data_IF_591415309543
#
_entry.id   IF_591415309543
#
_cell.length_a   1.000
_cell.length_b   1.000
_cell.length_c   1.000
_cell.angle_alpha   90.00
_cell.angle_beta   90.00
_cell.angle_gamma   90.00
#
_symmetry.space_group_name_H-M   'P 1'
#
loop_
_entity.id
_entity.type
_entity.pdbx_description
1 polymer ?
#
# COMPACT_ATOMS: atom_id res chain seq x y z
N UNK A 1 3.18 13.03 -0.85
CA UNK A 1 2.56 11.35 -0.38
C UNK A 1 1.11 11.16 0.01
N UNK A 2 0.76 12.06 1.12
CA UNK A 2 -0.69 12.06 1.56
C UNK A 2 -1.62 12.74 -0.16
N UNK A 3 -1.66 13.15 -0.99
CA UNK A 3 -1.81 13.23 -2.64
C UNK A 3 -1.96 11.87 -3.01
N UNK A 4 -1.41 11.03 -3.09
CA UNK A 4 -1.67 9.64 -3.91
C UNK A 4 -2.34 8.71 -3.26
N UNK A 5 -2.49 8.37 -1.75
CA UNK A 5 -3.23 8.03 -0.83
C UNK A 5 -4.69 8.66 -1.09
N UNK A 6 -4.88 9.93 -0.89
CA UNK A 6 -6.02 10.51 -1.24
C UNK A 6 -6.65 10.52 -3.00
N UNK A 7 -6.21 10.85 -3.48
CA UNK A 7 -5.96 10.49 -4.98
C UNK A 7 -6.53 9.04 -5.36
N UNK A 8 -6.23 8.00 -4.81
CA UNK A 8 -6.62 6.45 -4.77
C UNK A 8 -7.79 6.36 -4.21
N UNK A 9 -8.10 6.51 -3.07
CA UNK A 9 -9.42 6.78 -2.20
C UNK A 9 -10.23 7.32 -3.25
N UNK A 10 -10.05 8.43 -3.56
CA UNK A 10 -11.01 9.54 -4.34
C UNK A 10 -11.70 8.45 -5.50
N UNK A 11 -10.55 7.59 -6.32
CA UNK A 11 -10.85 7.06 -7.67
C UNK A 11 -11.57 5.63 -7.14
N UNK A 12 -10.55 5.15 -6.38
CA UNK A 12 -11.85 3.92 -5.59
C UNK A 12 -13.47 4.15 -5.10
N UNK A 13 -13.70 5.03 -4.40
CA UNK A 13 -14.75 5.34 -4.14
C UNK A 13 -15.34 5.90 -5.36
N UNK A 14 -14.99 7.00 -6.19
CA UNK A 14 -16.22 6.63 -7.51
C UNK A 14 -16.03 6.35 -8.77
N UNK A 15 -15.69 4.92 -8.43
CA UNK A 15 -15.52 3.85 -9.22
C UNK A 15 -16.43 2.60 -8.27
N UNK A 16 -16.69 2.86 -7.21
CA UNK A 16 -17.53 1.78 -6.43
C UNK A 16 -16.31 0.69 -6.31
N UNK A 17 -15.17 0.90 -6.00
CA UNK A 17 -14.63 -0.67 -6.19
C UNK A 17 -13.90 -0.32 -4.93
N UNK A 18 -13.44 -2.25 -4.20
CA UNK A 18 -12.77 -1.82 -2.59
C UNK A 18 -11.51 -1.15 -3.03
N UNK A 19 -11.16 -0.10 -1.77
CA UNK A 19 -9.78 0.46 -1.13
C UNK A 19 -9.03 -0.62 -0.56
N UNK A 20 -7.58 -0.98 -1.40
CA UNK A 20 -6.92 -2.12 -0.32
C UNK A 20 -6.12 -1.22 -0.36
N UNK A 21 -4.68 -1.63 0.49
CA UNK A 21 -3.21 -1.55 0.30
C UNK A 21 -2.47 -2.49 1.03
N UNK A 22 -0.95 -2.40 0.28
CA UNK A 22 -0.22 -2.97 1.09
C UNK A 22 1.27 -2.71 0.97
N UNK A 23 1.98 -2.80 1.85
CA UNK A 23 3.85 -2.59 2.55
C UNK A 23 4.41 -2.99 1.27
N UNK A 24 4.02 -3.18 0.32
CA UNK A 24 5.06 -3.94 -0.92
C UNK A 24 6.74 -4.28 -0.39
N UNK A 25 6.19 -4.70 0.12
CA UNK A 25 7.74 -5.72 1.22
C UNK A 25 8.66 -6.05 0.51
N UNK A 26 9.73 -5.38 0.45
CA UNK A 26 11.00 -6.13 0.13
C UNK A 26 11.89 -6.83 1.07
N UNK A 27 11.58 -6.31 2.29
CA UNK A 27 12.76 -6.28 3.81
C UNK A 27 11.38 -6.63 4.74
N UNK A 28 11.64 -8.12 5.03
CA UNK A 28 10.53 -8.63 6.60
C UNK A 28 10.55 -7.34 7.61
N UNK A 29 11.63 -6.52 7.73
CA UNK A 29 10.90 -5.34 8.87
C UNK A 29 9.76 -4.17 8.29
N UNK A 30 9.54 -4.34 7.07
CA UNK A 30 8.49 -3.09 6.16
C UNK A 30 7.39 -3.82 6.16
N UNK A 31 7.24 -5.58 6.11
CA UNK A 31 6.15 -6.09 6.01
C UNK A 31 5.09 -5.45 7.41
N UNK A 32 3.99 -5.15 6.92
CA UNK A 32 2.90 -4.46 7.42
C UNK A 32 2.69 -3.21 7.94
N UNK A 33 3.73 -2.20 7.30
CA UNK A 33 3.78 -0.94 7.14
C UNK A 33 2.38 -0.36 6.92
N UNK A 34 1.79 -1.40 5.51
CA UNK A 34 0.52 -0.97 4.54
C UNK A 34 -0.22 -2.57 5.22
N UNK A 35 -1.28 -2.13 5.18
CA UNK A 35 -1.70 -3.70 5.03
C UNK A 35 -3.60 -3.55 4.57
N UNK A 36 -4.35 -4.17 4.38
CA UNK A 36 -5.89 -4.64 4.11
C UNK A 36 -6.23 -5.19 5.17
N UNK A 37 -7.28 -4.83 6.07
CA UNK A 37 -8.15 -5.47 6.80
C UNK A 37 -9.56 -5.54 6.53
N UNK A 38 -9.68 -7.32 6.17
CA UNK A 38 -10.80 -7.89 5.80
C UNK A 38 -12.09 -8.48 6.79
N UNK A 39 -13.48 -8.25 6.62
CA UNK A 39 -14.12 -9.18 7.40
C UNK A 39 -14.56 -9.83 6.81
N UNK A 40 -14.55 -11.28 7.28
CA UNK A 40 -14.83 -12.41 6.61
C UNK A 40 -16.16 -13.18 7.05
N UNK A 41 -16.84 -12.63 7.93
CA UNK A 41 -18.28 -13.15 8.58
C UNK A 41 -18.31 -14.87 9.02
N UNK A 42 -17.17 -15.41 8.99
CA UNK A 42 -17.20 -16.61 9.38
C UNK A 42 -17.17 -17.82 8.54
N UNK A 43 -16.76 -16.84 7.38
CA UNK A 43 -16.02 -17.68 6.07
C UNK A 43 -15.02 -18.04 6.16
N UNK A 44 -14.83 -19.32 5.31
CA UNK A 44 -13.29 -19.61 5.33
C UNK A 44 -12.42 -18.90 5.14
N UNK A 45 -11.05 -18.82 5.55
CA UNK A 45 -9.62 -17.43 4.67
C UNK A 45 -9.66 -17.55 3.15
N UNK A 46 -9.73 -18.66 2.45
CA UNK A 46 -9.02 -19.20 1.09
C UNK A 46 -10.62 -18.30 -0.04
N UNK A 47 -11.75 -18.20 -0.08
CA UNK A 47 -12.62 -18.07 -0.55
C UNK A 47 -13.45 -16.92 0.43
N UNK A 48 -13.25 -16.53 1.75
CA UNK A 48 -13.68 -15.40 2.07
C UNK A 48 -12.92 -14.26 1.86
N UNK A 49 -11.96 -14.26 1.94
CA UNK A 49 -11.40 -12.78 1.61
C UNK A 49 -11.47 -12.20 0.46
N UNK A 50 -11.71 -13.04 -0.56
CA UNK A 50 -11.86 -12.46 -2.36
C UNK A 50 -13.74 -12.16 -1.83
N UNK A 51 -14.58 -12.53 -1.40
CA UNK A 51 -16.12 -12.32 -1.49
C UNK A 51 -16.15 -10.91 -0.66
N UNK A 52 -15.02 -10.91 0.63
CA UNK A 52 -15.06 -10.22 1.38
C UNK A 52 -15.08 -8.58 0.79
N UNK A 53 -13.89 -8.59 0.11
CA UNK A 53 -13.14 -7.89 -1.07
C UNK A 53 -14.35 -7.20 -2.21
N UNK A 54 -14.63 -8.16 -2.71
CA UNK A 54 -15.74 -7.76 -3.79
C UNK A 54 -16.72 -7.32 -3.34
N UNK A 55 -17.40 -7.58 -2.17
CA UNK A 55 -18.20 -7.16 -1.07
C UNK A 55 -18.13 -5.26 -0.60
N UNK A 56 -16.86 -4.73 -0.93
CA UNK A 56 -16.97 -3.39 -0.21
C UNK A 56 -15.86 -4.05 1.25
N UNK A 57 -16.27 -4.92 1.99
CA UNK A 57 -16.03 -5.35 3.37
C UNK A 57 -14.66 -5.37 3.46
N UNK A 58 -13.92 -4.48 3.49
CA UNK A 58 -12.46 -3.84 3.03
C UNK A 58 -12.04 -2.77 3.90
N UNK A 59 -10.83 -2.18 4.85
CA UNK A 59 -10.51 -1.51 5.00
C UNK A 59 -9.07 -1.14 4.43
N UNK A 60 -8.28 -0.14 4.55
CA UNK A 60 -6.90 0.01 4.33
C UNK A 60 -6.17 0.42 5.57
N UNK A 61 -5.15 0.20 5.85
CA UNK A 61 -4.44 0.56 7.42
C UNK A 61 -3.26 0.27 7.41
N UNK A 62 -2.23 1.26 8.38
CA UNK A 62 -1.24 1.37 8.40
C UNK A 62 -0.68 2.68 7.57
N UNK A 63 0.44 2.96 8.03
CA UNK A 63 1.63 4.08 7.24
C UNK A 63 2.40 4.46 6.45
N UNK A 64 2.98 5.66 6.57
CA UNK A 64 4.07 5.48 5.48
C UNK A 64 5.01 4.82 6.01
N UNK A 65 5.89 4.31 5.29
CA UNK A 65 7.17 3.27 5.55
C UNK A 65 8.02 4.32 6.63
N UNK A 66 9.08 4.12 7.38
CA UNK A 66 9.64 4.69 8.26
C UNK A 66 10.77 6.01 7.53
N UNK A 67 10.37 7.22 8.82
CA UNK A 67 11.38 8.12 7.58
C UNK A 67 12.41 8.45 7.47
N UNK A 68 13.53 6.91 8.05
CA UNK A 68 14.93 6.94 7.49
C UNK A 68 14.41 6.41 6.36
N UNK A 69 13.96 5.07 6.10
CA UNK A 69 14.06 4.07 4.80
C UNK A 69 13.75 5.43 3.90
N UNK A 70 12.44 6.25 4.12
CA UNK A 70 12.20 7.49 2.74
C UNK A 70 13.30 8.18 2.60
N UNK A 71 14.57 8.36 3.60
CA UNK A 71 15.21 9.59 3.57
C UNK A 71 16.46 8.71 2.43
N UNK A 72 16.91 7.63 2.83
CA UNK A 72 17.72 6.83 2.31
C UNK A 72 17.26 6.16 0.42
N UNK A 73 16.06 6.39 1.00
CA UNK A 73 15.83 5.70 -0.92
C UNK A 73 15.84 7.02 -1.50
N UNK A 74 15.32 8.41 -1.22
CA UNK A 74 15.12 9.03 -1.60
C UNK A 74 16.95 9.46 -2.04
N UNK A 75 17.91 9.87 -1.45
CA UNK A 75 19.23 9.70 -1.43
C UNK A 75 19.60 8.77 -2.56
N UNK A 76 19.13 7.52 -2.62
CA UNK A 76 20.00 6.69 -3.84
C UNK A 76 19.37 7.29 -4.79
N UNK A 77 18.30 7.54 -5.06
CA UNK A 77 17.44 7.95 -6.58
C UNK A 77 18.61 9.28 -7.11
N UNK A 78 18.51 10.03 -5.92
CA UNK A 78 19.52 11.65 -6.54
C UNK A 78 20.58 10.97 -6.76
N UNK A 79 21.20 10.07 -6.19
CA UNK A 79 23.13 9.29 -6.39
C UNK A 79 22.47 8.49 -8.08
N UNK A 80 21.80 7.96 -8.45
CA UNK A 80 21.93 7.14 -9.42
C UNK A 80 21.31 7.97 -10.31
N UNK A 81 20.58 9.05 -10.41
CA UNK A 81 20.65 10.08 -11.14
C UNK A 81 22.03 10.82 -11.82
N UNK A 82 22.28 11.11 -10.69
CA UNK A 82 23.63 11.70 -10.83
C UNK A 82 24.75 10.82 -11.85
N UNK A 83 25.18 9.96 -11.19
CA UNK A 83 25.79 8.23 -11.85
C UNK A 83 25.10 8.75 -13.45
N UNK A 84 24.01 8.23 -13.85
CA UNK A 84 23.67 8.09 -15.10
C UNK A 84 24.08 9.48 -15.90
N UNK A 85 24.24 10.65 -15.28
CA UNK A 85 24.20 12.07 -15.81
C UNK A 85 25.50 12.20 -16.29
N UNK A 86 26.67 10.89 -15.34
CA UNK A 86 28.35 11.44 -15.91
C UNK A 86 28.65 10.18 -16.81
N UNK A 87 27.54 8.76 -17.08
CA UNK A 87 27.90 7.63 -17.88
C UNK A 87 27.21 8.12 -19.22
#
# INVERSE_FOLDING_TARGET
>A
LNYFVRRGLRLSSALGVASVGGSDAHKPADVGNAYTIVDLNGSSIEDGVKKAIKAGRSLYGGSLSPAATRLRVGIGFLLSTLIQSIT
#
